data_IF_248645052989
#
_entry.id   IF_248645052989
#
_cell.length_a   1.000
_cell.length_b   1.000
_cell.length_c   1.000
_cell.angle_alpha   90.00
_cell.angle_beta   90.00
_cell.angle_gamma   90.00
#
_symmetry.space_group_name_H-M   'P 1'
#
loop_
_entity.id
_entity.type
_entity.pdbx_description
1 polymer ?
#
# COMPACT_ATOMS: atom_id res chain seq x y z
N UNK A 1 9.14 16.23 4.07
CA UNK A 1 9.11 14.83 4.24
C UNK A 1 8.83 13.80 3.02
N UNK A 2 9.20 12.87 2.45
CA UNK A 2 8.57 12.43 1.04
C UNK A 2 7.51 10.90 1.65
N UNK A 3 6.28 11.76 0.49
CA UNK A 3 5.19 10.81 0.95
C UNK A 3 5.46 9.27 -0.06
N UNK A 4 5.26 8.48 0.93
CA UNK A 4 5.10 6.88 0.44
C UNK A 4 3.49 6.58 0.87
N UNK A 5 2.70 6.24 -0.53
CA UNK A 5 1.23 5.62 -0.39
C UNK A 5 1.65 3.67 -0.63
N UNK A 6 1.46 2.97 0.21
CA UNK A 6 1.26 1.51 0.13
C UNK A 6 0.30 0.95 0.45
N UNK A 7 0.47 -0.55 0.16
CA UNK A 7 -0.94 -1.74 0.21
C UNK A 7 0.20 -3.04 -0.15
N UNK A 8 -0.26 -4.46 1.27
CA UNK A 8 -0.37 -5.14 0.77
C UNK A 8 -1.27 -6.44 0.79
N UNK A 9 -1.16 -7.30 -0.04
CA UNK A 9 -1.92 -8.38 0.19
C UNK A 9 -1.09 -9.67 0.64
N UNK A 10 -2.06 -10.08 1.53
CA UNK A 10 -1.63 -11.09 2.51
C UNK A 10 -2.59 -12.64 3.25
N UNK A 11 -1.87 -13.38 3.02
CA UNK A 11 -2.97 -14.45 3.95
C UNK A 11 -2.82 -14.33 5.45
N UNK A 12 -4.05 -14.03 6.30
CA UNK A 12 -3.72 -14.15 7.59
C UNK A 12 -4.99 -14.97 8.55
N UNK A 13 -4.80 -15.43 9.57
CA UNK A 13 -5.50 -16.85 9.81
C UNK A 13 -5.72 -16.42 11.73
N UNK A 14 -5.59 -15.31 12.05
CA UNK A 14 -6.02 -14.28 13.02
C UNK A 14 -4.63 -14.55 13.97
N UNK A 15 -3.64 -14.76 13.87
CA UNK A 15 -1.87 -15.13 14.54
C UNK A 15 -0.96 -15.08 13.99
N UNK A 16 -1.03 -15.23 12.16
CA UNK A 16 0.51 -14.94 11.77
C UNK A 16 -0.53 -13.97 10.42
N UNK A 17 0.60 -13.23 9.59
CA UNK A 17 -0.02 -12.50 8.21
C UNK A 17 1.35 -13.11 7.15
N UNK A 18 0.88 -13.90 6.42
CA UNK A 18 2.03 -14.63 5.35
C UNK A 18 2.12 -13.19 4.46
N UNK A 19 2.58 -12.42 3.91
CA UNK A 19 2.91 -11.38 2.66
C UNK A 19 2.74 -12.51 1.73
N UNK A 20 1.53 -11.87 0.27
CA UNK A 20 1.87 -12.07 -0.59
C UNK A 20 2.42 -11.43 -1.91
N UNK A 21 2.25 -9.96 -1.92
CA UNK A 21 2.73 -9.05 -2.36
C UNK A 21 2.75 -7.22 -1.42
N UNK A 22 3.34 -6.28 -2.30
CA UNK A 22 3.24 -5.38 -2.07
C UNK A 22 3.36 -4.28 -3.00
N UNK A 23 2.85 -3.27 -2.71
CA UNK A 23 2.39 -1.99 -3.93
C UNK A 23 3.53 -0.77 -3.12
N UNK A 24 4.02 -0.41 -3.30
CA UNK A 24 4.96 1.42 -2.92
C UNK A 24 4.97 1.92 -4.04
N UNK A 25 4.43 3.65 -3.63
CA UNK A 25 3.98 4.54 -4.83
C UNK A 25 4.59 6.02 -4.18
N UNK A 26 5.32 6.49 -4.54
CA UNK A 26 6.30 7.52 -4.05
C UNK A 26 5.78 8.84 -4.86
N UNK A 27 5.39 9.84 -3.77
CA UNK A 27 4.70 11.40 -4.30
C UNK A 27 5.62 11.98 -5.53
N UNK A 28 7.00 11.16 -5.76
CA UNK A 28 7.89 11.89 -6.89
C UNK A 28 7.22 11.04 -8.14
N UNK A 29 6.76 9.82 -8.22
CA UNK A 29 6.24 8.78 -9.07
C UNK A 29 7.12 8.12 -9.36
N UNK A 30 7.73 7.78 -8.20
CA UNK A 30 8.89 6.03 -8.72
C UNK A 30 7.43 5.38 -7.95
N UNK A 31 7.37 3.89 -8.31
CA UNK A 31 6.97 2.88 -7.96
C UNK A 31 7.57 1.31 -8.04
N UNK A 32 7.35 0.99 -6.74
CA UNK A 32 7.52 -0.30 -6.65
C UNK A 32 6.78 -1.38 -6.51
N UNK A 33 6.48 -2.69 -6.86
CA UNK A 33 5.92 -3.85 -6.93
C UNK A 33 6.78 -5.23 -6.87
N UNK A 34 6.07 -6.21 -6.20
CA UNK A 34 6.67 -7.65 -5.82
C UNK A 34 6.02 -7.91 -5.15
N UNK A 35 6.12 -9.87 -5.90
CA UNK A 35 5.32 -10.94 -5.17
C UNK A 35 6.09 -11.75 -4.54
N UNK A 36 5.96 -11.86 -3.71
CA UNK A 36 6.44 -12.85 -2.35
C UNK A 36 6.38 -14.50 -2.97
N UNK A 37 7.83 -14.91 -3.45
CA UNK A 37 8.28 -16.46 -3.46
C UNK A 37 7.95 -17.45 -2.59
N UNK A 38 8.17 -16.76 -1.45
CA UNK A 38 8.25 -17.88 -0.21
C UNK A 38 6.94 -17.69 0.56
N UNK A 39 6.06 -17.43 -0.32
CA UNK A 39 4.67 -17.24 0.51
C UNK A 39 3.78 -18.74 0.62
N UNK A 40 3.10 -18.82 1.42
CA UNK A 40 2.13 -20.28 1.21
C UNK A 40 1.15 -20.42 0.72
N UNK A 41 1.63 -20.82 -0.72
CA UNK A 41 0.60 -20.69 -1.96
C UNK A 41 -0.30 -21.76 -1.75
N UNK A 42 0.04 -23.18 -1.47
CA UNK A 42 -0.76 -24.00 -1.15
C UNK A 42 -2.17 -23.40 -0.44
N UNK A 43 -1.91 -22.75 1.17
CA UNK A 43 -2.80 -22.41 1.69
C UNK A 43 -3.69 -21.32 1.28
N UNK A 44 -3.22 -20.43 0.46
CA UNK A 44 -3.32 -19.44 -0.26
C UNK A 44 -4.82 -19.87 -1.33
N UNK A 45 -4.46 -20.86 -2.16
CA UNK A 45 -4.70 -22.24 -2.59
C UNK A 45 -6.42 -22.25 -2.26
N UNK A 46 -6.31 -22.75 -0.97
CA UNK A 46 -7.65 -23.21 -0.14
C UNK A 46 -8.42 -22.11 0.59
N UNK A 47 -7.86 -21.26 0.52
CA UNK A 47 -8.96 -19.89 0.47
C UNK A 47 -10.01 -19.10 -0.93
N UNK A 48 -10.91 -19.18 -1.35
CA UNK A 48 -11.38 -18.95 -2.00
C UNK A 48 -11.61 -17.47 -2.32
N UNK A 49 -11.22 -16.94 -0.83
CA UNK A 49 -11.57 -15.55 -1.61
C UNK A 49 -9.65 -14.71 -2.05
N UNK A 50 -8.98 -15.56 -1.32
CA UNK A 50 -8.18 -15.34 -1.74
C UNK A 50 -7.27 -15.85 -3.80
N UNK A 51 -7.63 -16.60 -3.67
CA UNK A 51 -7.96 -17.17 -4.92
C UNK A 51 -8.93 -16.27 -6.15
N UNK A 52 -10.05 -15.81 -5.29
CA UNK A 52 -10.83 -14.71 -6.24
C UNK A 52 -10.42 -13.71 -6.63
N UNK A 53 -10.04 -12.92 -5.64
CA UNK A 53 -9.54 -11.58 -5.60
C UNK A 53 -8.11 -11.58 -5.89
N UNK A 54 -7.07 -12.08 -5.11
CA UNK A 54 -5.69 -11.97 -5.58
C UNK A 54 -4.88 -12.41 -5.96
N UNK A 55 -5.22 -13.87 -6.27
CA UNK A 55 -4.54 -14.67 -7.73
C UNK A 55 -4.58 -14.20 -8.79
N UNK A 56 -5.45 -13.68 -9.41
CA UNK A 56 -5.74 -13.31 -10.62
C UNK A 56 -4.93 -12.05 -11.05
N UNK A 57 -4.36 -11.29 -10.35
CA UNK A 57 -3.73 -10.04 -10.19
C UNK A 57 -1.98 -10.74 -10.76
N UNK A 58 -1.49 -12.03 -9.85
CA UNK A 58 -0.16 -12.20 -9.66
C UNK A 58 0.29 -12.80 -11.16
N UNK A 59 1.47 -13.00 -11.03
CA UNK A 59 2.31 -13.65 -11.96
C UNK A 59 2.27 -14.85 -11.88
N UNK A 60 1.39 -16.12 -12.87
CA UNK A 60 1.49 -16.96 -12.46
C UNK A 60 1.47 -18.26 -13.70
N UNK A 61 1.58 -19.22 -13.19
CA UNK A 61 1.52 -20.29 -14.73
C UNK A 61 0.60 -20.98 -14.74
N UNK A 62 0.39 -21.71 -15.76
CA UNK A 62 -0.76 -22.58 -15.37
C UNK A 62 -2.48 -22.43 -15.49
N UNK A 63 -2.79 -20.37 -15.56
CA UNK A 63 -3.72 -20.11 -15.15
C UNK A 63 -4.96 -21.02 -15.64
N UNK A 64 -4.83 -21.88 -16.75
CA UNK A 64 -6.70 -22.30 -17.50
C UNK A 64 -7.29 -22.93 -15.92
N UNK A 65 -6.52 -24.09 -15.11
CA UNK A 65 -6.86 -23.96 -14.33
C UNK A 65 -7.76 -23.18 -13.41
N UNK A 66 -7.29 -22.37 -12.95
CA UNK A 66 -7.57 -20.93 -12.54
C UNK A 66 -8.63 -20.46 -13.33
N UNK A 67 -8.71 -20.21 -13.97
CA UNK A 67 -9.80 -19.67 -15.07
C UNK A 67 -11.27 -20.24 -14.84
N UNK A 68 -11.03 -21.47 -14.81
CA UNK A 68 -12.22 -22.57 -14.46
C UNK A 68 -12.88 -22.19 -12.99
N UNK A 69 -12.06 -21.84 -12.35
CA UNK A 69 -12.00 -21.70 -10.76
C UNK A 69 -12.68 -20.46 -10.98
N UNK A 70 -12.68 -19.58 -11.44
CA UNK A 70 -12.96 -18.04 -11.14
C UNK A 70 -14.52 -18.12 -12.17
N UNK A 71 -14.56 -18.88 -13.30
CA UNK A 71 -15.94 -18.97 -13.78
C UNK A 71 -16.97 -19.80 -13.17
N UNK A 72 -16.43 -20.48 -12.02
CA UNK A 72 -17.12 -21.55 -11.27
C UNK A 72 -17.80 -21.15 -10.15
N UNK A 73 -19.51 -20.92 -9.76
CA UNK A 73 -19.81 -20.34 -9.16
C UNK A 73 -19.32 -20.50 -7.49
N UNK A 74 -19.51 -18.91 -6.74
CA UNK A 74 -18.95 -19.45 -5.34
C UNK A 74 -19.61 -20.72 -4.39
N UNK A 75 -20.60 -20.63 -4.83
CA UNK A 75 -21.65 -21.12 -3.41
C UNK A 75 -21.90 -23.02 -3.63
N UNK A 76 -20.52 -23.10 -5.12
CA UNK A 76 -21.12 -24.67 -5.52
C UNK A 76 -19.79 -25.65 -5.28
N UNK A 77 -19.84 -27.19 -5.23
CA UNK A 77 -18.94 -27.56 -4.92
C UNK A 77 -18.75 -29.08 -5.74
N UNK A 78 -17.81 -29.92 -5.76
CA UNK A 78 -16.70 -29.51 -5.43
C UNK A 78 -16.30 -28.49 -6.28
N UNK A 79 -15.20 -27.48 -5.84
CA UNK A 79 -13.78 -26.67 -6.61
C UNK A 79 -13.54 -27.28 -7.64
N UNK A 80 -13.15 -26.76 -9.09
CA UNK A 80 -12.15 -27.45 -9.85
C UNK A 80 -11.04 -27.27 -9.13
N UNK A 81 -10.07 -28.34 -9.79
CA UNK A 81 -8.97 -28.70 -9.20
C UNK A 81 -7.78 -27.11 -9.41
N UNK A 82 -7.05 -26.34 -9.04
CA UNK A 82 -5.73 -25.70 -9.31
C UNK A 82 -4.42 -25.98 -8.51
N UNK A 83 -4.62 -26.87 -8.42
CA UNK A 83 -3.01 -27.78 -7.74
C UNK A 83 -2.16 -27.73 -9.03
N UNK A 84 -2.12 -27.19 -10.07
CA UNK A 84 -0.96 -26.82 -11.19
C UNK A 84 -0.55 -25.55 -11.42
N UNK A 85 -1.59 -24.55 -10.82
CA UNK A 85 -1.22 -22.82 -11.01
C UNK A 85 -0.20 -23.06 -9.92
N UNK A 86 0.88 -22.46 -10.79
CA UNK A 86 1.70 -21.66 -9.78
C UNK A 86 2.52 -20.47 -9.88
N UNK A 87 3.11 -20.04 -9.36
CA UNK A 87 4.01 -18.74 -8.94
C UNK A 87 4.84 -18.95 -10.84
N UNK A 88 4.95 -17.64 -11.27
CA UNK A 88 5.78 -17.62 -12.75
C UNK A 88 7.12 -17.02 -11.94
N UNK A 89 8.11 -17.94 -11.50
CA UNK A 89 9.15 -17.47 -10.65
C UNK A 89 10.20 -17.35 -11.88
N UNK A 90 9.67 -16.89 -12.92
CA UNK A 90 10.64 -16.35 -14.29
C UNK A 90 10.53 -14.88 -14.50
N UNK A 91 9.16 -14.48 -13.33
CA UNK A 91 8.81 -13.21 -13.91
C UNK A 91 9.81 -12.11 -12.43
N UNK A 92 11.18 -11.13 -13.14
CA UNK A 92 11.10 -10.00 -12.42
C UNK A 92 10.37 -9.46 -11.19
N UNK A 93 9.14 -9.57 -11.13
CA UNK A 93 8.27 -9.63 -10.34
C UNK A 93 8.26 -10.38 -8.81
N UNK A 94 8.81 -11.95 -8.71
CA UNK A 94 8.33 -12.73 -8.26
C UNK A 94 9.74 -12.92 -7.62
N UNK A 95 9.85 -12.93 -5.91
CA UNK A 95 11.17 -12.57 -5.71
C UNK A 95 11.03 -13.05 -4.22
N UNK A 96 12.30 -14.00 -3.67
CA UNK A 96 12.21 -14.39 -2.47
C UNK A 96 12.34 -13.09 -1.25
N UNK A 97 11.59 -13.38 0.38
CA UNK A 97 10.74 -12.04 0.75
C UNK A 97 12.45 -11.28 1.33
N UNK A 98 13.37 -12.03 1.51
CA UNK A 98 14.72 -11.10 1.68
C UNK A 98 15.33 -10.18 0.57
N UNK A 99 15.05 -10.16 -0.49
CA UNK A 99 15.20 -9.29 -1.98
C UNK A 99 13.98 -8.77 -1.50
N UNK A 100 12.72 -8.71 -1.43
CA UNK A 100 11.98 -7.71 -0.77
C UNK A 100 12.19 -6.94 -0.15
N UNK A 101 12.57 -7.06 1.04
CA UNK A 101 12.95 -6.75 2.36
C UNK A 101 14.28 -5.88 1.92
N UNK A 102 15.54 -5.99 1.76
CA UNK A 102 16.41 -5.12 0.95
C UNK A 102 15.76 -4.16 -0.07
N UNK A 103 15.02 -4.56 -0.89
CA UNK A 103 14.62 -3.41 -1.72
C UNK A 103 13.63 -2.34 -1.46
N UNK A 104 12.84 -2.83 -0.80
CA UNK A 104 11.73 -2.19 -0.19
C UNK A 104 12.81 -1.21 0.55
N UNK A 105 13.77 -1.53 1.49
CA UNK A 105 14.24 -0.53 2.06
C UNK A 105 15.27 0.48 1.47
N UNK A 106 16.04 0.00 -0.14
CA UNK A 106 16.43 1.22 -0.60
C UNK A 106 15.45 1.79 -0.76
N UNK A 107 14.51 1.50 -1.53
CA UNK A 107 13.14 2.42 -1.83
C UNK A 107 12.44 3.26 -0.71
N UNK A 108 12.26 3.22 0.17
CA UNK A 108 12.10 3.89 1.25
C UNK A 108 12.96 5.27 1.54
N UNK A 109 14.23 4.48 2.29
CA UNK A 109 15.23 5.33 3.03
C UNK A 109 16.40 5.47 2.40
N UNK A 110 16.94 5.27 0.95
CA UNK A 110 17.96 4.46 0.33
C UNK A 110 18.50 6.21 0.03
N UNK A 111 17.80 6.99 -0.23
CA UNK A 111 18.26 8.82 -0.39
C UNK A 111 17.80 9.40 0.58
N UNK A 112 18.18 8.93 1.36
CA UNK A 112 18.53 9.49 3.10
C UNK A 112 19.77 9.72 3.13
N UNK A 113 19.95 11.20 3.86
CA UNK A 113 21.07 11.45 3.75
C UNK A 113 21.56 11.44 5.53
N UNK A 114 21.79 10.42 6.23
CA UNK A 114 21.86 10.04 7.56
C UNK A 114 22.48 11.58 8.24
N UNK A 115 21.78 12.04 9.69
CA UNK A 115 22.11 13.73 10.30
C UNK A 115 23.46 13.15 11.14
N UNK A 116 23.69 11.86 11.31
CA UNK A 116 24.76 11.20 12.20
C UNK A 116 24.63 9.63 12.46
N UNK A 117 25.48 9.32 13.63
CA UNK A 117 25.57 7.90 13.97
C UNK A 117 25.19 7.60 15.70
N UNK A 118 24.05 6.80 15.69
CA UNK A 118 23.63 6.49 16.67
C UNK A 118 23.92 4.86 17.50
N UNK A 119 24.74 4.22 18.14
CA UNK A 119 24.53 2.92 18.73
C UNK A 119 24.92 2.24 16.97
N UNK A 120 26.19 2.56 16.29
CA UNK A 120 26.14 1.76 15.21
C UNK A 120 25.15 2.00 14.03
N UNK A 121 24.17 2.43 14.30
CA UNK A 121 23.26 2.63 12.95
C UNK A 121 22.96 4.53 12.70
N UNK A 122 22.97 4.52 11.30
CA UNK A 122 22.06 6.16 10.81
C UNK A 122 21.56 6.49 11.49
N UNK A 123 21.53 7.89 11.91
CA UNK A 123 20.52 8.67 12.63
C UNK A 123 20.13 9.46 12.02
N UNK A 124 18.46 9.63 11.67
CA UNK A 124 17.93 10.41 11.22
C UNK A 124 17.26 11.45 11.95
N UNK A 125 16.88 12.52 11.55
CA UNK A 125 15.84 13.67 12.07
C UNK A 125 14.22 13.42 11.56
N UNK A 126 13.44 13.33 12.58
CA UNK A 126 12.01 13.05 12.08
C UNK A 126 11.59 13.81 11.08
N UNK A 127 11.65 14.88 11.01
CA UNK A 127 11.44 16.13 9.26
C UNK A 127 12.23 15.88 8.01
N UNK A 128 13.07 14.40 8.41
CA UNK A 128 14.02 13.88 7.27
C UNK A 128 12.91 12.65 6.43
N UNK A 129 12.09 12.11 7.90
CA UNK A 129 11.71 10.54 7.46
C UNK A 129 10.59 10.50 6.36
N UNK A 130 10.45 9.56 6.04
CA UNK A 130 9.38 9.10 4.83
C UNK A 130 8.18 9.45 5.64
N UNK A 131 7.16 9.87 5.24
CA UNK A 131 5.87 9.29 5.35
C UNK A 131 5.00 8.06 5.10
N UNK A 132 4.95 7.40 5.73
CA UNK A 132 3.94 6.12 4.97
C UNK A 132 2.66 6.01 5.27
N UNK A 133 1.68 6.28 4.03
CA UNK A 133 0.14 6.03 4.09
C UNK A 133 -0.26 4.59 3.92
N UNK A 134 -1.01 4.11 4.02
CA UNK A 134 -2.20 3.56 3.58
C UNK A 134 -3.72 3.02 4.10
N UNK A 135 -4.60 2.92 3.45
CA UNK A 135 -5.86 2.54 3.52
C UNK A 135 -6.21 1.54 4.53
N UNK A 136 -7.13 1.40 5.92
CA UNK A 136 -6.56 0.91 6.96
C UNK A 136 -5.52 -0.21 6.94
N UNK A 137 -4.61 0.86 7.50
CA UNK A 137 -3.54 -0.21 6.99
C UNK A 137 -2.80 -0.78 8.50
N UNK A 138 -3.38 -0.98 9.17
CA UNK A 138 -2.85 -1.64 10.64
C UNK A 138 -2.22 -2.90 10.32
N UNK A 139 -2.91 -4.29 9.33
CA UNK A 139 -2.21 -5.04 9.18
C UNK A 139 -0.90 -5.50 7.89
N UNK A 140 -1.08 -4.13 6.88
CA UNK A 140 0.21 -3.84 5.98
C UNK A 140 0.70 -2.84 6.74
N UNK A 141 0.61 -2.33 8.15
CA UNK A 141 2.06 -1.81 8.90
C UNK A 141 2.78 -2.93 9.68
N UNK A 142 2.20 -4.21 9.56
CA UNK A 142 2.33 -5.17 10.55
C UNK A 142 3.74 -6.24 9.07
N UNK A 143 2.89 -6.55 8.38
CA UNK A 143 3.31 -7.12 6.74
C UNK A 143 4.63 -6.50 6.81
N UNK A 144 4.91 -5.10 6.50
CA UNK A 144 5.82 -4.43 6.09
C UNK A 144 7.04 -4.64 6.91
N UNK A 145 6.65 -4.21 8.33
CA UNK A 145 7.48 -4.51 9.55
C UNK A 145 8.25 -6.19 9.58
N UNK A 146 7.31 -6.55 9.29
CA UNK A 146 8.01 -8.17 9.38
C UNK A 146 8.45 -8.60 7.95
N UNK A 147 8.82 -7.55 6.98
CA UNK A 147 9.74 -8.11 6.02
C UNK A 147 11.09 -7.76 6.91
N UNK A 148 11.50 -7.42 8.25
CA UNK A 148 12.61 -7.66 8.85
C UNK A 148 13.01 -8.55 9.86
N UNK A 149 11.30 -8.70 10.20
CA UNK A 149 11.04 -9.51 11.64
C UNK A 149 10.94 -8.54 12.58
N UNK A 150 11.07 -8.59 13.88
CA UNK A 150 10.95 -7.61 15.08
C UNK A 150 10.91 -6.36 14.39
N UNK A 151 9.73 -5.12 15.10
CA UNK A 151 9.45 -3.67 15.40
C UNK A 151 11.02 -3.29 15.37
N UNK A 152 11.64 -4.03 16.64
CA UNK A 152 13.02 -3.87 16.92
C UNK A 152 14.07 -3.94 16.07
N UNK A 153 13.59 -4.38 14.98
CA UNK A 153 14.64 -4.96 13.58
C UNK A 153 14.34 -3.79 12.50
N UNK A 154 13.80 -3.23 12.32
CA UNK A 154 13.40 -1.96 11.19
C UNK A 154 14.71 -1.48 11.29
N UNK A 155 14.95 -1.11 9.91
CA UNK A 155 15.73 -0.56 9.23
C UNK A 155 16.08 1.03 10.35
N UNK A 156 16.94 1.44 9.69
CA UNK A 156 17.13 2.69 10.56
C UNK A 156 16.28 3.73 9.66
N UNK A 157 15.78 4.77 9.87
CA UNK A 157 15.05 5.54 8.94
C UNK A 157 13.58 5.00 8.34
N UNK A 158 13.17 4.09 8.83
CA UNK A 158 12.07 3.44 8.66
C UNK A 158 10.80 3.76 9.97
N UNK A 159 9.99 4.72 9.13
CA UNK A 159 9.70 4.83 10.42
C UNK A 159 8.34 3.77 11.09
N UNK A 160 7.99 3.64 12.30
CA UNK A 160 7.42 2.86 13.02
C UNK A 160 5.71 3.02 13.11
N UNK A 161 5.56 3.06 12.52
CA UNK A 161 3.64 4.11 12.15
C UNK A 161 3.61 4.51 10.67
N UNK A 162 2.46 3.94 10.63
CA UNK A 162 2.21 4.15 9.09
C UNK A 162 0.69 5.01 9.32
N UNK A 163 0.48 6.37 8.40
CA UNK A 163 -0.49 7.52 8.94
C UNK A 163 -2.02 6.71 7.86
N UNK A 164 -3.45 6.61 8.15
CA UNK A 164 -4.55 5.70 7.82
C UNK A 164 -5.44 7.12 7.21
N UNK A 165 -5.34 6.77 6.10
CA UNK A 165 -6.14 7.30 4.84
C UNK A 165 -7.56 7.43 5.35
N UNK A 166 -8.01 6.39 5.95
CA UNK A 166 -9.84 6.47 6.60
C UNK A 166 -9.78 7.45 7.58
N UNK A 167 -8.76 7.42 8.58
CA UNK A 167 -8.51 8.26 9.71
C UNK A 167 -8.30 9.67 9.28
N UNK A 168 -7.96 10.21 8.05
CA UNK A 168 -7.40 11.40 7.67
C UNK A 168 -9.10 11.96 6.99
N UNK A 169 -9.62 11.14 6.18
CA UNK A 169 -10.65 11.13 5.33
C UNK A 169 -11.75 11.54 6.65
N UNK A 170 -11.80 11.26 7.78
CA UNK A 170 -13.01 11.53 8.72
C UNK A 170 -12.46 13.00 9.47
N UNK A 171 -11.65 13.40 9.08
CA UNK A 171 -11.02 14.69 9.55
C UNK A 171 -11.71 15.92 8.87
N UNK A 172 -11.50 15.51 7.20
CA UNK A 172 -12.15 16.43 6.31
C UNK A 172 -13.33 17.02 6.09
N UNK A 173 -13.34 18.27 5.89
CA UNK A 173 -14.99 19.09 5.88
C UNK A 173 -15.68 18.58 5.19
N UNK A 174 -17.16 18.83 5.15
CA UNK A 174 -18.21 18.56 4.77
C UNK A 174 -17.71 19.15 2.89
N UNK A 175 -18.05 18.34 2.38
CA UNK A 175 -17.95 18.21 0.41
C UNK A 175 -16.86 18.01 -0.39
N UNK A 176 -16.02 17.25 0.24
CA UNK A 176 -15.04 16.47 -0.21
C UNK A 176 -15.39 15.18 -0.62
N UNK A 177 -15.00 14.10 -1.66
CA UNK A 177 -15.53 13.18 -2.03
C UNK A 177 -14.59 12.68 -2.61
N UNK A 178 -13.92 11.51 -2.16
CA UNK A 178 -12.97 10.86 -2.77
C UNK A 178 -12.90 10.24 -4.01
N UNK A 179 -12.17 10.21 -4.73
CA UNK A 179 -12.01 9.57 -6.36
C UNK A 179 -12.34 8.16 -6.20
N UNK A 180 -13.41 7.47 -6.58
CA UNK A 180 -13.75 6.04 -6.37
C UNK A 180 -12.23 4.96 -7.27
N UNK A 181 -12.35 4.16 -6.86
CA UNK A 181 -11.61 2.65 -7.64
C UNK A 181 -11.74 2.08 -7.77
N UNK A 182 -12.02 2.38 -9.64
CA UNK A 182 -13.16 1.43 -10.64
C UNK A 182 -12.71 0.15 -11.19
N UNK A 183 -11.40 -0.07 -10.54
CA UNK A 183 -10.55 -1.30 -10.99
C UNK A 183 -9.03 -1.38 -10.37
N UNK A 184 -8.78 -2.84 -10.40
CA UNK A 184 -7.50 -3.29 -10.15
C UNK A 184 -7.39 -3.60 -8.64
N UNK A 185 -8.80 -3.67 -8.15
CA UNK A 185 -8.65 -3.39 -6.56
C UNK A 185 -7.94 -4.95 -6.01
N UNK A 186 -7.40 -5.38 -5.15
CA UNK A 186 -6.86 -6.62 -4.90
C UNK A 186 -5.49 -6.91 -5.66
N UNK A 187 -5.02 -5.81 -6.21
CA UNK A 187 -3.68 -5.67 -6.48
C UNK A 187 -2.75 -4.44 -5.79
N UNK A 188 -2.10 -4.78 -4.92
CA UNK A 188 -1.39 -4.05 -4.19
C UNK A 188 -0.60 -2.52 -4.44
N UNK A 189 0.00 -2.36 -5.88
CA UNK A 189 0.30 -1.25 -6.06
C UNK A 189 -1.16 -1.00 -7.00
N UNK A 190 -1.93 -1.22 -7.87
CA UNK A 190 -2.85 -0.30 -8.24
C UNK A 190 -3.74 0.23 -6.82
N UNK A 191 -3.66 -0.46 -5.54
CA UNK A 191 -4.34 -0.09 -4.53
C UNK A 191 -3.29 1.10 -3.80
N UNK A 192 -2.18 0.91 -3.66
CA UNK A 192 -1.16 1.93 -3.25
C UNK A 192 -1.36 3.10 -4.17
N UNK A 193 -2.01 3.00 -5.04
CA UNK A 193 -1.67 4.31 -6.66
C UNK A 193 -3.10 5.08 -6.34
N UNK A 194 -4.08 4.38 -5.87
CA UNK A 194 -5.60 4.69 -5.66
C UNK A 194 -5.17 5.50 -3.88
N UNK A 195 -4.45 5.12 -2.88
CA UNK A 195 -4.37 6.16 -1.75
C UNK A 195 -3.58 7.26 -1.98
N UNK A 196 -2.54 7.38 -2.74
CA UNK A 196 -2.01 8.29 -3.74
C UNK A 196 -2.83 9.25 -4.01
N UNK A 197 -3.89 8.91 -5.08
CA UNK A 197 -4.69 9.78 -5.75
C UNK A 197 -5.76 10.04 -4.92
N UNK A 198 -6.02 9.64 -3.61
CA UNK A 198 -7.04 10.57 -2.91
C UNK A 198 -6.36 11.14 -1.85
N UNK A 199 -5.22 10.91 -1.28
CA UNK A 199 -4.19 11.85 -0.68
C UNK A 199 -4.11 13.35 -1.34
N UNK A 200 -3.54 13.36 -2.89
CA UNK A 200 -3.32 14.14 -3.74
C UNK A 200 -4.93 15.06 -3.63
N UNK A 201 -6.35 14.23 -4.39
CA UNK A 201 -7.31 15.09 -4.14
C UNK A 201 -7.65 15.62 -3.28
N UNK A 202 -7.66 15.05 -1.62
CA UNK A 202 -7.34 16.15 -0.41
C UNK A 202 -6.12 17.49 -0.26
N UNK A 203 -5.25 16.71 -0.54
CA UNK A 203 -4.22 18.54 -0.97
C UNK A 203 -4.78 19.12 -1.56
N UNK A 204 -5.68 18.94 -2.52
CA UNK A 204 -5.65 19.95 -3.42
C UNK A 204 -7.23 20.50 -2.91
N UNK A 205 -8.04 19.65 -2.31
CA UNK A 205 -9.27 20.14 -2.10
C UNK A 205 -8.72 20.82 -0.58
N UNK A 206 -7.94 21.15 0.28
CA UNK A 206 -7.70 21.50 1.15
C UNK A 206 -7.15 23.09 1.09
N UNK A 207 -6.50 22.74 0.01
CA UNK A 207 -5.78 24.69 -0.48
C UNK A 207 -6.95 25.12 -1.16
N UNK A 208 -8.35 24.42 -1.63
CA UNK A 208 -8.82 25.36 -2.60
C UNK A 208 -10.40 26.08 -1.40
N UNK A 209 -10.27 25.23 -0.44
CA UNK A 209 -11.18 25.91 0.79
C UNK A 209 -10.22 26.96 1.83
N UNK A 210 -8.81 26.69 1.54
CA UNK A 210 -7.92 27.69 2.42
C UNK A 210 -8.00 29.29 2.05
N UNK A 211 -8.20 29.09 0.11
CA UNK A 211 -8.04 29.93 -0.57
C UNK A 211 -9.28 31.05 -0.31
N UNK A 212 -10.69 30.62 -0.13
CA UNK A 212 -11.94 30.50 -0.33
C UNK A 212 -12.20 31.05 1.17
N UNK A 213 -11.25 30.97 2.31
CA UNK A 213 -11.42 31.74 3.62
C UNK A 213 -11.16 33.47 3.77
N UNK A 214 -9.76 33.20 2.91
CA UNK A 214 -8.87 34.24 2.83
C UNK A 214 -8.91 35.77 1.95
N UNK A 215 -10.20 36.20 1.68
CA UNK A 215 -10.63 37.60 0.84
C UNK A 215 -10.59 38.01 1.73
N UNK A 216 -9.57 39.17 1.98
CA UNK A 216 -10.11 40.12 3.02
C UNK A 216 -9.70 41.67 2.38
N UNK A 217 -10.47 42.40 2.18
CA UNK A 217 -10.57 43.94 1.54
C UNK A 217 -8.77 44.47 2.29
N UNK A 218 -8.65 45.79 1.59
CA UNK A 218 -7.34 46.54 2.00
C UNK A 218 -7.53 47.39 3.07
N UNK A 219 -8.98 46.96 4.20
CA UNK A 219 -9.35 47.11 5.21
C UNK A 219 -9.37 46.38 6.19
N UNK A 220 -9.07 44.94 6.04
CA UNK A 220 -9.18 43.96 6.81
C UNK A 220 -10.40 43.19 7.00
N UNK A 221 -11.66 43.60 6.13
CA UNK A 221 -12.53 43.14 6.32
C UNK A 221 -13.04 41.88 5.11
N UNK A 222 -13.46 40.72 5.87
CA UNK A 222 -13.61 39.17 5.27
C UNK A 222 -14.63 39.65 4.17
N UNK A 223 -14.24 39.67 2.42
CA UNK A 223 -15.55 39.53 1.89
C UNK A 223 -15.74 38.14 1.21
N UNK A 224 -16.56 37.43 1.63
CA UNK A 224 -17.17 36.64 1.18
C UNK A 224 -17.58 36.28 -0.69
N UNK A 225 -16.80 35.63 -1.27
CA UNK A 225 -17.03 35.59 -2.45
C UNK A 225 -18.55 34.39 -2.57
N UNK A 226 -19.51 35.11 -2.97
CA UNK A 226 -20.66 34.30 -3.26
C UNK A 226 -20.40 33.66 -4.55
N UNK A 227 -19.90 31.94 -4.89
CA UNK A 227 -19.80 31.76 -6.35
C UNK A 227 -21.08 31.47 -6.63
N UNK A 228 -21.56 32.10 -7.65
CA UNK A 228 -22.72 32.22 -8.97
C UNK A 228 -22.61 30.38 -9.72
#
# INVERSE_FOLDING_TARGET
MTLYAYDTEFLEDGRTIELISIGIVCEDGREYYAVNSDMPLNQIKANDWLVRNVLPSLPLNWRTGLDRYLAHPRNTFPKPSIDLVDLDTKSTLVKPKWVIANEVREFLVGDLTPAGELDGRPFYFDTDLPELWADYGAYDHVALAQLWGRMIDLPAGVPMYTNDLQQALRKVPDGFEPPEQTEGQHNALADAKHVLRVLRALDDFEESVADRVDIVDGFGRVIRSEAA
#
